data_IF_913370632388
#
_entry.id   IF_913370632388
#
_cell.length_a   1.000
_cell.length_b   1.000
_cell.length_c   1.000
_cell.angle_alpha   90.00
_cell.angle_beta   90.00
_cell.angle_gamma   90.00
#
_symmetry.space_group_name_H-M   'P 1'
#
loop_
_entity.id
_entity.type
_entity.pdbx_description
1 polymer ?
#
# COMPACT_ATOMS: atom_id res chain seq x y z
N UNK A 1 -28.05 -14.59 33.01
CA UNK A 1 -26.82 -14.70 31.79
C UNK A 1 -25.50 -14.29 31.78
N UNK A 2 -24.59 -15.27 32.39
CA UNK A 2 -23.20 -15.27 32.92
C UNK A 2 -22.13 -14.56 31.29
N UNK A 3 -21.53 -13.35 31.22
CA UNK A 3 -21.11 -13.04 30.38
C UNK A 3 -19.51 -13.12 30.88
N UNK A 4 -18.82 -14.91 30.77
CA UNK A 4 -17.87 -14.82 31.00
C UNK A 4 -16.81 -14.71 29.73
N UNK A 5 -16.27 -12.82 30.49
CA UNK A 5 -14.98 -12.44 30.13
C UNK A 5 -13.84 -13.55 30.04
N UNK A 6 -13.71 -14.12 28.56
CA UNK A 6 -12.40 -14.91 28.35
C UNK A 6 -11.26 -13.96 29.17
N UNK A 7 -10.79 -14.15 30.51
CA UNK A 7 -9.14 -13.84 31.03
C UNK A 7 -8.07 -14.79 29.58
N UNK A 8 -7.34 -13.81 29.11
CA UNK A 8 -5.89 -13.58 29.27
C UNK A 8 -5.11 -14.68 28.39
N UNK A 9 -5.52 -14.51 27.22
CA UNK A 9 -4.78 -15.12 25.78
C UNK A 9 -4.18 -14.08 25.14
N UNK A 10 -2.77 -13.39 25.46
CA UNK A 10 -2.04 -12.62 25.14
C UNK A 10 -1.33 -13.17 23.35
N UNK A 11 -2.51 -13.86 22.72
CA UNK A 11 -2.25 -13.93 21.58
C UNK A 11 -1.76 -12.73 20.47
N UNK A 12 -0.91 -12.88 19.61
CA UNK A 12 -1.05 -11.69 19.04
C UNK A 12 -2.41 -11.98 17.65
N UNK A 13 -3.07 -11.33 17.82
CA UNK A 13 -4.28 -11.03 17.08
C UNK A 13 -3.94 -10.43 15.65
N UNK A 14 -3.93 -11.28 14.66
CA UNK A 14 -3.75 -10.93 13.08
C UNK A 14 -5.05 -10.70 12.96
N UNK A 15 -5.51 -9.42 12.34
CA UNK A 15 -6.34 -9.38 11.44
C UNK A 15 -5.75 -9.12 9.92
N UNK A 16 -6.74 -9.72 9.20
CA UNK A 16 -6.34 -9.56 7.83
C UNK A 16 -7.29 -8.83 7.06
N UNK A 17 -7.19 -7.81 6.29
CA UNK A 17 -8.42 -7.16 5.31
C UNK A 17 -7.84 -7.65 3.95
N UNK A 18 -9.08 -8.31 3.39
CA UNK A 18 -9.10 -8.84 1.68
C UNK A 18 -9.77 -7.99 1.29
N UNK A 19 -9.49 -6.54 0.18
CA UNK A 19 -10.15 -6.11 -0.35
C UNK A 19 -10.05 -6.02 -1.94
N UNK A 20 -11.56 -6.34 -2.13
CA UNK A 20 -11.68 -6.54 -3.96
C UNK A 20 -11.86 -4.88 -4.68
N UNK A 21 -11.53 -4.97 -5.87
CA UNK A 21 -11.31 -3.69 -6.59
C UNK A 21 -12.39 -3.05 -6.99
N UNK A 22 -13.48 -3.12 -6.08
CA UNK A 22 -14.42 -2.43 -6.77
C UNK A 22 -15.14 -1.23 -5.51
N UNK A 23 -15.00 0.35 -6.66
CA UNK A 23 -14.71 1.64 -5.57
C UNK A 23 -16.31 1.75 -4.80
N UNK A 24 -17.50 1.32 -5.66
CA UNK A 24 -18.98 1.31 -4.62
C UNK A 24 -18.81 0.46 -3.81
N UNK A 25 -18.06 -0.48 -3.16
CA UNK A 25 -17.66 -1.32 -2.09
C UNK A 25 -16.93 -0.53 -0.70
N UNK A 26 -16.27 0.66 -1.55
CA UNK A 26 -15.40 1.90 -0.45
C UNK A 26 -16.27 2.11 1.15
N UNK A 27 -17.58 2.57 0.37
CA UNK A 27 -18.53 3.28 1.38
C UNK A 27 -18.59 2.17 2.64
N UNK A 28 -19.24 1.02 2.53
CA UNK A 28 -19.38 -0.28 3.10
C UNK A 28 -18.68 -0.77 3.40
N UNK A 29 -17.34 -0.96 3.14
CA UNK A 29 -15.71 -1.61 3.86
C UNK A 29 -15.72 -0.04 4.85
N UNK A 30 -15.40 0.95 4.69
CA UNK A 30 -14.90 1.95 5.57
C UNK A 30 -15.85 2.00 7.34
N UNK A 31 -17.37 1.44 6.51
CA UNK A 31 -18.29 1.87 7.68
C UNK A 31 -17.57 0.00 8.68
N UNK A 32 -17.82 -1.27 7.57
CA UNK A 32 -17.44 -2.01 8.29
C UNK A 32 -16.26 -2.28 8.95
N UNK A 33 -15.43 -1.86 8.24
CA UNK A 33 -13.69 -1.70 8.97
C UNK A 33 -14.26 -0.81 10.74
N UNK A 34 -15.07 0.15 10.65
CA UNK A 34 -14.63 1.11 11.45
C UNK A 34 -15.78 0.62 12.58
N UNK A 35 -16.85 -0.23 12.79
CA UNK A 35 -17.28 -1.35 13.60
C UNK A 35 -16.76 -2.12 13.89
N UNK A 36 -15.89 -2.68 13.25
CA UNK A 36 -14.98 -3.70 13.81
C UNK A 36 -14.09 -3.37 14.62
N UNK A 37 -13.70 -2.37 14.35
CA UNK A 37 -12.08 -1.57 14.73
C UNK A 37 -12.58 -1.03 16.02
N UNK A 38 -14.14 -0.53 15.83
CA UNK A 38 -14.30 0.47 17.45
C UNK A 38 -14.65 -1.07 18.16
N UNK A 39 -14.58 -2.16 17.70
CA UNK A 39 -15.07 -3.19 18.99
C UNK A 39 -13.59 -3.85 19.08
N UNK A 40 -12.63 -4.10 18.48
CA UNK A 40 -11.40 -4.22 18.31
C UNK A 40 -10.07 -3.49 19.87
N UNK A 41 -10.76 -2.28 19.65
CA UNK A 41 -10.27 -0.82 20.46
C UNK A 41 -10.20 -1.39 21.59
N UNK A 42 -10.63 -2.32 22.49
CA UNK A 42 -11.03 -2.83 23.57
C UNK A 42 -9.93 -4.01 23.99
N UNK A 43 -9.38 -4.26 22.73
CA UNK A 43 -8.56 -5.64 22.25
C UNK A 43 -6.95 -4.98 22.69
N UNK A 44 -5.92 -5.87 23.21
CA UNK A 44 -4.19 -5.26 23.21
C UNK A 44 -4.01 -5.77 21.95
N UNK A 45 -3.95 -5.31 21.19
CA UNK A 45 -3.75 -5.84 19.57
C UNK A 45 -2.53 -5.59 19.89
N UNK A 46 -0.85 -6.19 19.60
CA UNK A 46 0.04 -5.85 19.04
C UNK A 46 0.52 -5.75 18.17
N UNK A 47 0.13 -6.87 17.53
CA UNK A 47 0.43 -7.08 15.81
C UNK A 47 -0.95 -7.06 15.01
N UNK A 48 -0.61 -5.94 13.92
CA UNK A 48 -1.54 -5.79 12.66
C UNK A 48 -1.12 -6.41 11.06
N UNK A 49 -1.89 -7.01 10.17
CA UNK A 49 -1.57 -7.14 8.92
C UNK A 49 -2.16 -6.27 7.49
N UNK A 50 -1.66 -5.73 6.99
CA UNK A 50 -3.05 -4.96 6.46
C UNK A 50 -2.21 -5.66 4.29
N UNK A 51 -3.32 -6.31 4.29
CA UNK A 51 -3.27 -7.18 2.57
C UNK A 51 -3.96 -6.02 1.67
N UNK A 52 -4.05 -4.77 1.72
CA UNK A 52 -5.24 -4.37 1.36
C UNK A 52 -4.54 -4.04 -0.17
N UNK A 53 -5.64 -3.86 -1.18
CA UNK A 53 -5.08 -2.96 -2.35
C UNK A 53 -5.58 -1.69 -2.33
N UNK A 54 -4.53 -0.70 -1.07
CA UNK A 54 -4.87 0.68 -0.49
C UNK A 54 -4.67 1.30 -0.63
N UNK A 55 -4.48 1.12 -2.53
CA UNK A 55 -4.87 2.73 -3.10
C UNK A 55 -5.41 3.90 -2.66
N UNK A 56 -6.48 3.16 -1.63
CA UNK A 56 -7.67 3.53 -1.55
C UNK A 56 -7.70 4.33 -0.14
N UNK A 57 -7.61 4.23 0.22
CA UNK A 57 -6.96 4.65 2.06
C UNK A 57 -6.09 6.09 2.29
N UNK A 58 -7.45 7.27 2.52
CA UNK A 58 -6.26 8.29 2.42
C UNK A 58 -5.69 8.55 3.53
N UNK A 59 -4.87 9.04 4.03
CA UNK A 59 -3.37 9.56 5.22
C UNK A 59 -4.69 10.14 6.16
N UNK A 60 -5.86 10.53 6.25
CA UNK A 60 -6.77 10.67 7.22
C UNK A 60 -7.60 9.89 7.53
N UNK A 61 -8.15 8.66 6.55
CA UNK A 61 -8.47 7.47 7.21
C UNK A 61 -7.87 6.29 7.93
N UNK A 62 -6.50 6.34 7.26
CA UNK A 62 -5.29 5.32 8.39
C UNK A 62 -5.39 5.93 9.47
N UNK A 63 -5.26 7.27 9.85
CA UNK A 63 -5.15 8.07 11.58
C UNK A 63 -6.64 7.85 11.92
N UNK A 64 -7.89 7.61 11.17
CA UNK A 64 -8.87 7.84 11.89
C UNK A 64 -9.26 6.43 12.48
N UNK A 65 -8.82 5.75 11.28
CA UNK A 65 -9.62 3.84 11.76
C UNK A 65 -8.24 3.81 12.89
N UNK A 66 -7.10 3.66 12.45
CA UNK A 66 -6.00 3.01 13.09
C UNK A 66 -5.25 3.81 14.19
N UNK A 67 -5.66 4.90 14.38
CA UNK A 67 -5.08 5.94 15.32
C UNK A 67 -5.39 5.92 16.59
N UNK A 68 -6.40 4.85 17.30
CA UNK A 68 -6.48 4.40 18.56
C UNK A 68 -5.79 3.11 18.88
N UNK A 69 -5.45 2.14 18.34
CA UNK A 69 -4.11 1.23 18.74
C UNK A 69 -3.08 1.77 18.91
N UNK A 70 -2.82 2.09 20.22
CA UNK A 70 -1.60 2.24 20.70
C UNK A 70 -1.02 1.47 20.96
N UNK A 71 -1.24 0.15 21.59
CA UNK A 71 -0.58 -1.28 21.74
C UNK A 71 0.16 -1.83 20.48
N UNK A 72 0.29 -1.31 19.21
CA UNK A 72 0.43 -1.89 18.56
C UNK A 72 1.82 -1.98 18.12
N UNK A 73 2.59 -2.93 18.22
CA UNK A 73 4.22 -2.96 18.50
C UNK A 73 4.74 -3.42 16.88
N UNK A 74 4.07 -4.59 15.99
CA UNK A 74 4.18 -5.20 14.78
C UNK A 74 3.18 -4.35 13.76
N UNK A 75 3.63 -3.90 12.44
CA UNK A 75 2.96 -3.90 11.25
C UNK A 75 3.09 -5.07 10.09
N UNK A 76 2.06 -5.49 9.87
CA UNK A 76 2.88 -5.67 8.09
C UNK A 76 2.03 -5.43 7.48
N UNK A 77 2.58 -4.75 6.06
CA UNK A 77 1.91 -4.01 4.81
C UNK A 77 2.18 -4.84 3.46
N UNK A 78 1.76 -5.36 2.14
CA UNK A 78 1.48 -5.69 1.52
C UNK A 78 1.21 -4.53 0.21
N UNK A 79 2.03 -4.67 -0.83
CA UNK A 79 2.33 -4.33 -2.16
C UNK A 79 1.87 -2.71 -2.38
N UNK A 80 0.67 -2.01 -2.65
CA UNK A 80 1.05 -0.26 -3.29
C UNK A 80 0.59 0.50 -1.48
N UNK A 81 -0.63 -0.65 -0.68
CA UNK A 81 -0.68 -0.10 0.53
C UNK A 81 0.22 0.85 1.25
N UNK A 82 1.06 0.63 1.44
CA UNK A 82 2.63 1.07 2.14
C UNK A 82 2.79 2.56 1.47
N UNK A 83 2.52 3.13 0.75
CA UNK A 83 2.90 4.58 0.16
C UNK A 83 1.74 5.50 1.23
N UNK A 84 0.18 5.27 0.97
CA UNK A 84 -0.55 5.86 2.20
C UNK A 84 0.02 5.68 3.78
N UNK A 85 0.03 4.33 3.97
CA UNK A 85 0.35 4.08 5.28
C UNK A 85 1.89 4.81 6.09
N UNK A 86 3.12 4.52 5.04
CA UNK A 86 3.73 5.34 5.14
C UNK A 86 3.90 6.71 5.73
N UNK A 87 2.77 7.70 4.67
CA UNK A 87 2.50 9.07 4.54
C UNK A 87 1.69 9.18 6.26
N UNK A 88 1.20 8.61 6.20
CA UNK A 88 0.15 8.51 7.82
C UNK A 88 0.90 8.15 8.88
N UNK A 89 2.41 7.27 8.83
CA UNK A 89 3.24 7.23 10.00
C UNK A 89 3.96 8.54 9.65
N UNK A 90 4.17 9.09 8.87
CA UNK A 90 5.03 10.38 9.41
C UNK A 90 4.52 11.70 9.80
N UNK A 91 4.34 11.59 11.08
CA UNK A 91 4.44 12.86 12.11
C UNK A 91 4.65 14.34 11.67
N UNK A 92 5.07 14.79 10.28
CA UNK A 92 5.69 15.80 9.87
C UNK A 92 4.60 16.20 8.70
N UNK A 93 3.97 15.41 7.94
CA UNK A 93 3.51 16.01 7.05
C UNK A 93 2.13 16.29 7.62
N UNK A 94 1.14 17.56 7.09
CA UNK A 94 0.03 17.83 7.91
C UNK A 94 -1.35 16.94 7.59
N UNK A 95 -1.92 16.91 8.96
CA UNK A 95 -3.02 15.99 8.47
C UNK A 95 -3.81 17.08 7.79
N UNK A 96 -4.63 16.61 6.52
CA UNK A 96 -5.13 16.87 5.48
C UNK A 96 -6.06 18.40 6.02
N UNK A 97 -5.84 19.69 5.36
CA UNK A 97 -6.49 20.70 5.36
C UNK A 97 -7.66 20.79 6.55
N UNK A 98 -8.52 20.18 5.66
CA UNK A 98 -10.14 19.54 7.06
C UNK A 98 -9.11 19.42 8.64
N UNK A 99 -8.21 18.49 8.75
CA UNK A 99 -7.75 18.81 10.42
C UNK A 99 -6.99 20.11 10.69
N UNK A 100 -6.92 21.17 10.34
CA UNK A 100 -6.70 22.38 10.63
C UNK A 100 -7.56 23.02 11.24
N UNK A 101 -9.15 22.96 10.80
CA UNK A 101 -10.33 23.03 12.04
C UNK A 101 -10.54 22.83 13.43
N UNK A 102 -10.06 22.11 13.67
CA UNK A 102 -9.89 21.46 14.91
C UNK A 102 -9.39 23.16 16.42
N UNK A 103 -10.25 22.65 17.25
CA UNK A 103 -9.78 23.82 18.43
C UNK A 103 -7.82 23.69 18.53
N UNK A 104 -7.30 24.38 19.17
CA UNK A 104 -5.73 24.69 18.96
C UNK A 104 -5.50 24.02 20.31
N UNK A 105 -4.51 22.93 20.01
CA UNK A 105 -4.46 22.19 21.13
C UNK A 105 -4.37 20.39 21.25
N UNK A 106 -5.52 20.05 19.43
CA UNK A 106 -5.07 18.29 19.61
C UNK A 106 -3.82 18.28 19.08
N UNK A 107 -3.42 17.04 20.18
CA UNK A 107 -1.96 16.91 19.36
C UNK A 107 -1.86 16.49 18.30
N UNK A 108 -0.44 16.54 18.13
CA UNK A 108 -0.48 15.81 16.72
C UNK A 108 -0.45 14.03 17.06
N UNK A 109 -1.60 13.65 16.21
CA UNK A 109 -1.93 12.10 16.32
C UNK A 109 -0.59 11.33 15.64
N UNK A 110 0.05 10.59 15.92
CA UNK A 110 1.47 9.64 15.67
C UNK A 110 0.39 8.46 15.11
N UNK A 111 0.73 7.72 14.61
CA UNK A 111 -0.03 6.31 14.00
C UNK A 111 0.69 5.37 14.77
N UNK A 112 0.51 4.30 15.62
CA UNK A 112 1.21 3.45 16.30
C UNK A 112 2.07 4.04 16.77
N UNK A 113 2.03 4.64 18.21
CA UNK A 113 3.48 5.44 18.61
C UNK A 113 4.26 4.31 19.70
N UNK A 114 4.10 3.08 19.64
CA UNK A 114 4.11 1.85 20.32
C UNK A 114 5.51 1.40 18.95
N UNK A 115 4.80 1.28 17.68
CA UNK A 115 5.85 0.79 16.85
C UNK A 115 6.86 0.63 16.79
N UNK A 116 7.73 -0.71 16.81
CA UNK A 116 8.87 -1.03 16.78
C UNK A 116 9.39 -2.17 15.48
N UNK A 117 8.28 -2.76 15.05
CA UNK A 117 8.90 -2.92 13.75
C UNK A 117 7.67 -3.05 12.76
N UNK A 118 8.15 -2.88 11.49
CA UNK A 118 7.39 -2.75 9.88
C UNK A 118 7.46 -4.18 9.17
N UNK A 119 6.54 -5.04 8.90
CA UNK A 119 7.14 -5.90 7.68
C UNK A 119 6.48 -5.40 6.09
N UNK A 120 7.62 -5.15 5.25
CA UNK A 120 7.31 -4.93 4.24
C UNK A 120 7.02 -6.22 3.07
N UNK A 121 5.77 -6.49 2.40
CA UNK A 121 5.32 -7.58 1.66
C UNK A 121 5.51 -7.19 0.12
N UNK A 122 5.62 -8.07 -1.12
CA UNK A 122 5.62 -7.52 -2.44
C UNK A 122 5.64 -5.80 -2.88
N UNK A 123 6.31 -5.14 -1.97
CA UNK A 123 6.21 -3.55 -2.07
C UNK A 123 7.05 -3.26 -3.32
N UNK A 124 6.59 -2.64 -4.23
CA UNK A 124 7.35 -2.21 -5.25
C UNK A 124 8.14 -1.10 -5.58
N UNK A 125 9.33 -1.11 -4.98
CA UNK A 125 9.97 -0.18 -4.79
C UNK A 125 10.77 0.64 -5.76
N UNK A 126 10.91 -0.23 -7.22
CA UNK A 126 11.78 0.39 -8.23
C UNK A 126 10.62 0.50 -9.48
N UNK A 127 9.51 0.97 -9.16
CA UNK A 127 8.22 1.25 -10.83
C UNK A 127 8.43 2.29 -10.87
N UNK A 128 9.12 2.40 -12.41
CA UNK A 128 9.06 3.54 -13.22
C UNK A 128 7.96 4.53 -13.10
N UNK A 129 6.87 3.79 -13.17
CA UNK A 129 5.53 4.54 -13.93
C UNK A 129 4.66 5.09 -12.81
N UNK A 130 4.41 6.16 -13.34
CA UNK A 130 3.71 7.11 -12.58
C UNK A 130 4.16 8.42 -11.72
N UNK A 131 4.49 9.29 -12.61
CA UNK A 131 4.21 10.83 -12.30
C UNK A 131 3.98 11.11 -10.87
N UNK A 132 4.06 10.75 -9.94
CA UNK A 132 3.79 10.91 -8.56
C UNK A 132 5.50 11.09 -7.99
N UNK A 133 6.31 12.05 -8.62
CA UNK A 133 7.26 12.90 -7.58
C UNK A 133 8.18 12.03 -6.59
N UNK A 134 7.93 10.99 -5.71
CA UNK A 134 8.80 10.64 -4.53
C UNK A 134 8.12 8.66 -4.83
N UNK A 135 9.43 8.26 -5.03
CA UNK A 135 9.62 6.85 -4.86
C UNK A 135 9.62 6.49 -3.67
N UNK A 136 8.86 5.10 -3.45
CA UNK A 136 8.04 4.35 -2.39
C UNK A 136 9.41 4.32 -1.40
N UNK A 137 10.48 4.09 -1.97
CA UNK A 137 12.27 4.03 -1.40
C UNK A 137 12.23 5.25 -0.53
N UNK A 138 11.70 6.43 -0.83
CA UNK A 138 12.06 7.62 -0.07
C UNK A 138 10.40 8.09 0.86
N UNK A 139 9.82 7.83 0.47
CA UNK A 139 8.94 7.35 1.56
C UNK A 139 9.18 6.70 3.12
N UNK A 140 9.29 5.58 2.37
CA UNK A 140 9.57 5.21 3.99
C UNK A 140 10.84 5.26 4.65
N UNK A 141 12.26 5.85 3.90
CA UNK A 141 12.85 6.44 4.27
C UNK A 141 12.38 7.58 5.27
N UNK A 142 11.65 8.77 4.52
CA UNK A 142 11.59 9.99 5.36
C UNK A 142 10.48 9.25 6.71
N UNK A 143 9.60 8.97 6.22
CA UNK A 143 8.94 8.60 7.19
C UNK A 143 9.69 7.53 8.83
N UNK A 144 10.24 6.43 8.30
CA UNK A 144 11.19 6.01 9.00
C UNK A 144 12.09 6.89 10.10
N UNK A 145 12.95 8.09 9.39
CA UNK A 145 13.49 8.89 9.94
C UNK A 145 13.00 10.20 10.57
N UNK A 146 11.69 10.61 10.35
CA UNK A 146 10.99 11.48 11.33
C UNK A 146 9.96 10.84 12.62
N UNK A 147 10.11 9.83 12.02
CA UNK A 147 9.46 8.92 13.48
C UNK A 147 10.34 8.86 14.62
N UNK A 148 11.99 8.94 14.47
CA UNK A 148 13.28 9.36 15.35
C UNK A 148 13.08 10.45 16.23
N UNK A 149 12.62 11.49 15.47
CA UNK A 149 12.36 12.95 15.65
C UNK A 149 11.07 13.12 16.27
N UNK A 150 10.20 12.10 17.11
CA UNK A 150 8.82 12.22 17.77
C UNK A 150 9.14 11.41 19.15
N UNK A 151 10.74 10.74 19.11
CA UNK A 151 10.65 9.95 19.83
C UNK A 151 10.21 7.80 19.99
N UNK A 152 9.42 7.83 18.54
CA UNK A 152 9.08 6.42 18.24
C UNK A 152 9.71 5.98 17.07
N UNK A 153 10.94 5.64 17.27
CA UNK A 153 11.76 5.27 16.52
C UNK A 153 11.75 3.21 16.33
N UNK A 154 11.36 3.08 15.20
CA UNK A 154 11.57 1.89 14.64
C UNK A 154 12.69 1.27 15.42
N UNK A 155 12.70 -0.08 15.61
CA UNK A 155 13.82 -1.17 15.57
C UNK A 155 14.07 -2.34 14.64
N UNK A 156 13.06 -2.50 13.93
CA UNK A 156 13.26 -3.33 12.81
C UNK A 156 12.29 -2.73 11.84
N UNK A 157 13.11 -3.36 10.33
CA UNK A 157 12.22 -3.32 9.07
C UNK A 157 12.61 -4.50 8.88
N UNK A 158 11.57 -5.86 8.53
CA UNK A 158 11.57 -6.12 7.24
C UNK A 158 11.21 -6.27 6.51
N UNK A 159 11.67 -6.62 4.97
CA UNK A 159 11.39 -6.85 3.20
C UNK A 159 11.19 -7.88 2.89
N UNK A 160 9.90 -8.41 2.54
CA UNK A 160 10.31 -9.63 1.44
C UNK A 160 9.58 -9.63 0.23
N UNK A 161 9.91 -10.26 -0.56
CA UNK A 161 9.37 -9.80 -1.82
C UNK A 161 9.10 -8.34 -2.74
N UNK A 162 10.01 -7.69 -1.75
CA UNK A 162 10.34 -6.27 -1.96
C UNK A 162 10.65 -6.01 -3.57
N UNK A 163 11.63 -6.47 -3.76
CA UNK A 163 12.62 -6.42 -5.07
C UNK A 163 13.27 -4.75 -5.04
N UNK A 164 14.28 -4.97 -4.31
CA UNK A 164 15.09 -3.85 -3.86
C UNK A 164 16.21 -3.86 -4.58
N UNK A 165 16.66 -2.67 -4.92
CA UNK A 165 18.09 -2.60 -4.56
C UNK A 165 18.85 -2.45 -3.55
N UNK A 166 20.54 -2.97 -3.54
CA UNK A 166 21.28 -3.07 -2.15
C UNK A 166 21.80 -1.24 -1.80
N UNK A 167 21.80 -0.04 -2.64
CA UNK A 167 21.54 1.06 -2.11
C UNK A 167 20.39 1.54 -1.45
N UNK A 168 19.28 0.58 -1.62
CA UNK A 168 17.87 1.45 -0.57
C UNK A 168 17.98 0.55 0.41
N UNK A 169 18.50 -0.77 0.54
CA UNK A 169 19.05 -1.01 1.67
C UNK A 169 19.60 -0.55 2.56
N UNK A 170 21.14 -0.19 2.25
CA UNK A 170 21.98 0.16 2.81
C UNK A 170 21.41 1.45 3.33
N UNK A 171 20.10 2.38 2.74
CA UNK A 171 19.93 3.76 3.03
C UNK A 171 18.79 3.63 4.10
N UNK A 172 18.23 2.13 4.69
CA UNK A 172 17.44 1.48 5.43
C UNK A 172 18.16 1.68 6.82
N UNK A 173 19.47 0.69 6.58
CA UNK A 173 19.91 0.68 7.68
C UNK A 173 20.86 2.04 8.19
N UNK A 174 20.99 2.50 7.70
CA UNK A 174 21.16 4.12 8.22
C UNK A 174 20.05 4.63 9.16
N UNK A 175 18.58 4.73 8.50
CA UNK A 175 18.14 4.84 9.39
C UNK A 175 17.04 4.06 10.62
N UNK A 176 17.54 2.73 10.96
CA UNK A 176 16.74 1.64 11.45
C UNK A 176 17.79 0.97 11.79
N UNK A 177 18.24 0.31 12.93
CA UNK A 177 18.89 -0.89 13.70
C UNK A 177 19.28 -1.64 12.97
N UNK A 178 18.06 -2.49 13.14
CA UNK A 178 17.78 -3.70 12.10
C UNK A 178 17.17 -3.53 10.38
N UNK A 179 17.37 -4.47 9.58
CA UNK A 179 16.94 -4.39 8.52
C UNK A 179 16.77 -5.69 8.28
N UNK A 180 16.03 -6.29 8.02
CA UNK A 180 15.92 -8.04 7.17
C UNK A 180 15.49 -7.68 5.97
N UNK A 181 16.28 -8.52 5.30
CA UNK A 181 15.74 -8.50 3.67
C UNK A 181 16.31 -10.26 3.31
N UNK A 182 15.27 -10.24 2.41
CA UNK A 182 15.30 -11.92 1.74
C UNK A 182 16.29 -12.37 0.50
N UNK A 183 17.00 -11.07 0.33
CA UNK A 183 18.35 -10.90 -0.45
C UNK A 183 17.12 -10.91 -2.38
N UNK A 184 15.81 -10.56 -2.68
CA UNK A 184 15.03 -10.68 -3.58
C UNK A 184 15.79 -9.40 -4.22
N UNK A 185 16.44 -9.20 -4.76
CA UNK A 185 16.99 -7.96 -5.52
C UNK A 185 16.10 -7.60 -6.82
N UNK A 186 15.55 -6.72 -7.09
CA UNK A 186 15.80 -5.92 -8.31
C UNK A 186 16.75 -6.12 -9.25
N UNK A 187 17.64 -7.17 -9.96
CA UNK A 187 18.21 -7.20 -10.99
C UNK A 187 17.10 -6.37 -11.70
N UNK A 188 17.68 -5.13 -12.24
CA UNK A 188 17.25 -4.55 -13.45
C UNK A 188 16.76 -5.41 -14.23
N UNK A 189 15.99 -6.00 -15.00
CA UNK A 189 15.46 -7.00 -15.29
C UNK A 189 16.10 -6.30 -17.03
N UNK A 190 17.02 -6.74 -17.09
CA UNK A 190 18.06 -6.16 -18.35
C UNK A 190 17.57 -6.11 -18.72
N UNK A 191 17.57 -4.84 -19.70
CA UNK A 191 17.06 -4.71 -20.97
C UNK A 191 18.15 -4.86 -21.83
N UNK A 192 19.04 -5.91 -21.85
CA UNK A 192 19.63 -6.62 -22.49
C UNK A 192 19.11 -8.11 -23.09
N UNK A 193 18.20 -8.54 -22.69
CA UNK A 193 16.89 -9.78 -23.73
C UNK A 193 16.13 -8.92 -24.25
N UNK A 194 16.35 -7.85 -24.80
CA UNK A 194 16.20 -7.41 -26.13
C UNK A 194 17.48 -8.38 -27.35
N UNK A 195 16.52 -9.77 -27.45
CA UNK A 195 17.62 -10.43 -28.04
C UNK A 195 18.06 -9.38 -29.24
N UNK A 196 19.30 -10.14 -29.95
CA UNK A 196 19.83 -9.49 -31.34
C UNK A 196 19.11 -9.40 -32.12
N UNK A 197 17.56 -9.08 -32.16
CA UNK A 197 16.68 -8.95 -32.90
C UNK A 197 15.98 -7.68 -32.36
N UNK A 198 16.21 -6.60 -32.92
CA UNK A 198 15.20 -5.38 -33.32
C UNK A 198 15.97 -4.05 -33.79
N UNK A 199 17.21 -4.30 -34.32
CA UNK A 199 17.40 -3.27 -35.09
C UNK A 199 17.37 -3.11 -36.80
N UNK A 200 16.14 -4.30 -36.75
CA UNK A 200 15.85 -4.05 -38.67
C UNK A 200 14.31 -3.20 -38.73
N UNK A 201 13.74 -2.59 -37.39
CA UNK A 201 12.65 -1.75 -37.69
C UNK A 201 12.44 -0.25 -37.74
N UNK A 202 13.49 0.14 -37.96
CA UNK A 202 13.44 1.36 -38.78
C UNK A 202 12.90 1.26 -40.35
N UNK A 203 11.10 1.37 -40.33
CA UNK A 203 11.00 1.62 -41.67
C UNK A 203 11.55 2.43 -42.27
N UNK A 204 12.40 2.01 -43.79
CA UNK A 204 12.78 3.40 -44.44
C UNK A 204 12.46 4.13 -44.79
N UNK A 205 13.24 5.48 -44.42
CA UNK A 205 12.75 7.06 -44.33
C UNK A 205 12.35 7.11 -46.01
N UNK A 206 12.10 6.41 -46.90
CA UNK A 206 11.55 6.45 -48.24
C UNK A 206 10.64 7.07 -48.55
N UNK A 207 9.15 7.03 -47.55
CA UNK A 207 7.66 7.17 -47.93
C UNK A 207 7.58 8.30 -47.18
N UNK A 208 8.51 9.24 -46.85
CA UNK A 208 7.92 10.72 -46.52
C UNK A 208 7.82 11.54 -47.52
N UNK A 209 6.57 12.18 -47.91
CA UNK A 209 6.30 12.84 -48.90
C UNK A 209 5.25 12.24 -49.78
N UNK A 210 3.75 12.41 -49.67
CA UNK A 210 3.94 13.38 -50.72
C UNK A 210 1.92 13.06 -50.31
N UNK A 211 1.40 13.86 -49.22
CA UNK A 211 -0.05 13.81 -49.11
C UNK A 211 -0.31 15.12 -48.23
N UNK A 212 -0.39 16.09 -49.43
CA UNK A 212 -1.16 17.32 -49.28
C UNK A 212 -2.55 17.30 -49.70
N UNK A 213 -3.26 16.87 -48.65
CA UNK A 213 -4.54 17.22 -48.71
C UNK A 213 -4.87 17.74 -47.15
N UNK A 214 -5.34 19.17 -47.62
CA UNK A 214 -6.06 20.20 -46.81
C UNK A 214 -7.19 19.62 -46.19
N UNK A 215 -7.21 19.36 -45.09
CA UNK A 215 -8.48 19.17 -44.76
C UNK A 215 -8.90 20.40 -43.47
N UNK A 216 -9.52 21.08 -44.36
CA UNK A 216 -10.66 21.97 -43.72
C UNK A 216 -11.16 21.79 -42.30
N UNK A 217 -10.45 22.05 -41.07
CA UNK A 217 -11.30 21.93 -39.69
C UNK A 217 -12.91 22.58 -39.81
N UNK A 218 -13.51 21.81 -40.28
CA UNK A 218 -15.12 22.16 -40.36
C UNK A 218 -15.30 21.85 -38.58
N UNK A 219 -15.86 22.69 -37.92
CA UNK A 219 -15.91 22.39 -36.54
C UNK A 219 -17.34 21.81 -36.56
N UNK A 220 -17.67 20.90 -36.06
CA UNK A 220 -19.17 19.80 -36.03
C UNK A 220 -19.00 19.53 -33.99
N UNK A 221 -19.46 20.26 -33.64
CA UNK A 221 -20.83 20.24 -32.50
C UNK A 221 -21.29 18.91 -31.64
N UNK A 222 -21.36 18.52 -30.86
CA UNK A 222 -22.20 17.30 -30.14
C UNK A 222 -21.55 16.25 -30.00
N UNK A 223 -20.89 15.91 -29.13
CA UNK A 223 -21.12 14.15 -28.92
C UNK A 223 -21.77 13.83 -27.71
N UNK A 224 -22.61 13.59 -28.17
CA UNK A 224 -23.46 12.95 -27.00
C UNK A 224 -22.99 12.15 -25.73
N UNK A 225 -23.50 12.16 -24.60
CA UNK A 225 -23.19 11.46 -23.09
C UNK A 225 -24.21 10.67 -23.51
N UNK A 226 -24.30 9.18 -23.72
CA UNK A 226 -24.68 8.13 -23.60
C UNK A 226 -24.75 6.99 -24.31
N UNK A 227 -24.12 6.03 -24.38
CA UNK A 227 -23.77 5.06 -24.86
C UNK A 227 -23.40 3.86 -23.85
N UNK A 228 -24.27 3.42 -22.90
CA UNK A 228 -23.65 1.60 -22.20
C UNK A 228 -23.59 0.87 -23.32
N UNK A 229 -22.44 0.29 -23.72
CA UNK A 229 -22.32 -1.00 -24.33
C UNK A 229 -21.97 -1.87 -22.98
N UNK A 230 -22.49 -3.04 -22.78
CA UNK A 230 -22.67 -4.08 -22.25
C UNK A 230 -22.21 -5.52 -22.36
N UNK A 231 -21.26 -5.92 -23.17
CA UNK A 231 -20.60 -6.99 -23.46
C UNK A 231 -19.08 -6.60 -23.09
N UNK A 232 -18.62 -7.15 -22.40
CA UNK A 232 -17.25 -7.84 -22.33
C UNK A 232 -17.24 -9.27 -21.70
N UNK A 233 -16.35 -10.21 -22.36
CA UNK A 233 -16.97 -11.55 -21.61
C UNK A 233 -16.01 -11.82 -20.50
N UNK A 234 -15.67 -12.23 -19.35
CA UNK A 234 -15.09 -12.50 -18.46
C UNK A 234 -14.54 -13.55 -19.25
N UNK A 235 -13.19 -13.05 -19.50
CA UNK A 235 -11.73 -14.30 -19.81
C UNK A 235 -10.71 -13.92 -19.02
N UNK A 236 -10.65 -14.64 -18.12
CA UNK A 236 -9.59 -15.83 -17.44
C UNK A 236 -8.24 -14.78 -17.38
N UNK A 237 -8.01 -14.31 -15.72
CA UNK A 237 -6.98 -14.47 -14.83
C UNK A 237 -7.08 -14.17 -13.77
N UNK A 238 -6.56 -15.39 -13.21
CA UNK A 238 -6.79 -16.02 -11.72
C UNK A 238 -6.57 -17.81 -11.61
N UNK A 239 -5.46 -17.72 -11.75
CA UNK A 239 -4.51 -19.33 -11.38
C UNK A 239 -3.01 -18.82 -11.37
N UNK A 240 -3.31 -18.31 -9.48
CA UNK A 240 -2.24 -17.78 -9.01
C UNK A 240 -2.06 -19.34 -7.62
N UNK A 241 -1.87 -20.13 -7.88
CA UNK A 241 -1.44 -21.63 -6.75
C UNK A 241 -0.48 -21.46 -6.09
N UNK A 242 -0.78 -20.48 -4.77
CA UNK A 242 0.06 -20.83 -3.79
C UNK A 242 0.98 -21.70 -3.48
N UNK A 243 2.05 -21.81 -4.02
CA UNK A 243 3.12 -22.77 -2.45
C UNK A 243 3.67 -21.63 -1.90
N UNK A 244 3.66 -21.31 -0.52
CA UNK A 244 4.90 -21.22 0.27
C UNK A 244 4.77 -22.00 1.48
N UNK A 245 5.81 -22.48 1.61
CA UNK A 245 6.11 -23.49 2.89
C UNK A 245 5.78 -22.62 3.85
N UNK A 246 5.31 -23.27 5.31
CA UNK A 246 4.70 -23.08 6.37
C UNK A 246 5.96 -22.45 7.28
N UNK A 247 5.67 -20.55 7.50
CA UNK A 247 5.91 -20.15 8.49
C UNK A 247 5.31 -20.30 9.51
N UNK A 248 5.70 -20.92 10.68
CA UNK A 248 5.44 -20.89 11.94
C UNK A 248 4.67 -19.77 12.90
N UNK A 249 4.05 -19.49 12.12
CA UNK A 249 3.05 -18.43 12.65
C UNK A 249 1.82 -19.05 13.40
N UNK A 250 1.05 -18.82 14.90
CA UNK A 250 0.26 -18.88 15.20
C UNK A 250 -1.16 -18.75 13.79
N UNK A 251 -1.59 -19.60 13.79
CA UNK A 251 -2.81 -19.46 12.42
C UNK A 251 -3.59 -18.18 13.14
N UNK A 252 -3.54 -17.24 12.22
CA UNK A 252 -4.23 -15.56 12.30
C UNK A 252 -5.43 -16.29 12.47
N UNK A 253 -6.68 -15.60 13.26
CA UNK A 253 -7.92 -15.68 13.26
C UNK A 253 -8.22 -14.77 11.85
N UNK A 254 -8.37 -15.52 10.90
CA UNK A 254 -9.14 -15.30 9.53
C UNK A 254 -10.72 -14.95 9.72
N UNK A 255 -10.84 -13.30 9.58
CA UNK A 255 -11.94 -13.06 9.09
C UNK A 255 -12.26 -13.00 7.91
N UNK A 256 -12.82 -13.56 7.13
CA UNK A 256 -13.25 -14.02 5.41
C UNK A 256 -14.47 -13.03 5.12
N UNK A 257 -14.87 -12.22 5.05
CA UNK A 257 -15.86 -11.42 4.10
C UNK A 257 -16.27 -11.94 3.39
N UNK A 258 -17.59 -12.69 3.20
CA UNK A 258 -18.25 -13.24 2.41
C UNK A 258 -19.18 -11.92 1.49
N UNK A 259 -19.02 -12.04 0.44
CA UNK A 259 -19.60 -10.90 -0.31
C UNK A 259 -20.97 -10.65 -0.27
N UNK A 260 -21.53 -9.81 0.19
CA UNK A 260 -22.84 -8.99 0.73
C UNK A 260 -23.33 -8.46 -0.66
#
# INVERSE_FOLDING_TARGET
MNHSLVEGTHAPIAVRFLGDHYSHARAKFRETLGLLLASLNKAHIKVLHFQLDAKELSRSDWLNLFGAFTAVETVSVSGMAVCPFMDALDPRLPADAEHRRGPPGRRRRVLFPNLRCIKLHLVPFLTAAVDDDVLVSRRVETSVRNRRRVNTQLEEIELRDCRVTQGIVDNLRDAVPRVMWDGVSATLCSMGDYGPYSSNWMPDEEDMYDSDDGWAWDEHDEWNDDVLDPHVPAGFYGDLVAVTDPVDLPDPLELEFDQY
#
